data_IF_271243606142
#
_entry.id   IF_271243606142
#
_cell.length_a   1.000
_cell.length_b   1.000
_cell.length_c   1.000
_cell.angle_alpha   90.00
_cell.angle_beta   90.00
_cell.angle_gamma   90.00
#
_symmetry.space_group_name_H-M   'P 1'
#
loop_
_entity.id
_entity.type
_entity.pdbx_description
1 polymer ?
#
# COMPACT_ATOMS: atom_id res chain seq x y z
N UNK A 1 -41.68 19.71 -9.56
CA UNK A 1 -40.55 20.37 -8.38
C UNK A 1 -39.35 19.36 -8.54
N UNK A 2 -38.29 19.59 -8.92
CA UNK A 2 -37.10 18.57 -9.16
C UNK A 2 -37.06 18.38 -7.38
N UNK A 3 -36.77 17.31 -6.76
CA UNK A 3 -36.91 16.62 -5.65
C UNK A 3 -35.22 17.03 -5.49
N UNK A 4 -34.41 18.19 -4.49
CA UNK A 4 -33.14 18.57 -4.96
C UNK A 4 -32.76 17.20 -3.76
N UNK A 5 -31.71 16.51 -4.53
CA UNK A 5 -30.89 15.46 -4.68
C UNK A 5 -30.45 15.76 -2.62
N UNK A 6 -30.71 15.12 -1.91
CA UNK A 6 -29.99 15.32 -0.63
C UNK A 6 -28.76 15.23 -0.37
N UNK A 7 -28.00 16.18 -0.55
CA UNK A 7 -26.97 16.51 -0.36
C UNK A 7 -26.01 16.05 1.21
N UNK A 8 -25.12 15.25 0.86
CA UNK A 8 -24.78 14.26 2.11
C UNK A 8 -23.77 15.61 2.47
N UNK A 9 -23.98 15.69 4.30
CA UNK A 9 -23.32 16.99 5.17
C UNK A 9 -21.89 16.10 5.15
N UNK A 10 -20.84 17.02 5.69
CA UNK A 10 -19.62 16.45 5.23
C UNK A 10 -19.43 15.41 6.47
N UNK A 11 -19.94 15.43 7.77
CA UNK A 11 -20.14 14.58 8.57
C UNK A 11 -20.34 13.18 8.19
N UNK A 12 -21.15 12.92 7.38
CA UNK A 12 -22.02 11.90 6.62
C UNK A 12 -21.23 11.38 5.54
N UNK A 13 -20.48 12.22 4.88
CA UNK A 13 -19.22 11.60 3.90
C UNK A 13 -17.79 11.40 4.81
N UNK A 14 -17.66 11.65 5.53
CA UNK A 14 -16.81 10.85 6.76
C UNK A 14 -16.84 10.23 7.03
N UNK A 15 -18.09 9.45 7.60
CA UNK A 15 -18.80 8.30 8.03
C UNK A 15 -18.62 7.46 7.07
N UNK A 16 -19.38 8.09 5.86
CA UNK A 16 -19.22 6.75 4.87
C UNK A 16 -17.66 6.33 3.77
N UNK A 17 -17.16 7.29 4.13
CA UNK A 17 -15.10 7.07 3.99
C UNK A 17 -14.84 6.41 4.78
N UNK A 18 -15.05 6.24 6.21
CA UNK A 18 -14.27 6.05 7.49
C UNK A 18 -13.95 4.64 6.46
N UNK A 19 -12.52 3.85 7.43
CA UNK A 19 -12.08 2.42 6.65
C UNK A 19 -13.30 1.73 6.73
N UNK A 20 -13.44 0.71 5.98
CA UNK A 20 -13.71 -0.18 5.89
C UNK A 20 -13.87 -1.36 6.77
N UNK A 21 -12.03 -1.43 7.38
CA UNK A 21 -12.24 -2.40 8.41
C UNK A 21 -10.95 -1.49 9.92
N UNK A 22 -11.71 -1.63 10.37
CA UNK A 22 -11.41 -0.31 11.63
C UNK A 22 -10.49 -1.08 12.05
N UNK A 23 -8.83 -0.99 12.71
CA UNK A 23 -7.90 -1.75 13.60
C UNK A 23 -8.39 -2.26 14.40
N UNK A 24 -7.53 -3.43 14.73
CA UNK A 24 -7.72 -4.47 16.17
C UNK A 24 -7.23 -3.61 17.54
N UNK A 25 -7.67 -3.63 18.40
CA UNK A 25 -7.24 -2.90 19.89
C UNK A 25 -6.21 -3.81 20.39
N UNK A 26 -5.52 -2.83 20.80
CA UNK A 26 -4.19 -4.29 21.91
C UNK A 26 -4.86 -5.76 22.23
N UNK A 27 -5.93 -5.41 22.87
CA UNK A 27 -6.42 -6.55 23.81
C UNK A 27 -7.09 -7.29 22.22
N UNK A 28 -7.97 -6.81 21.48
CA UNK A 28 -8.52 -7.64 20.31
C UNK A 28 -7.54 -8.60 19.46
N UNK A 29 -6.44 -7.74 19.24
CA UNK A 29 -5.30 -8.12 18.45
C UNK A 29 -4.14 -9.76 19.57
N UNK A 30 -4.39 -9.18 20.82
CA UNK A 30 -3.74 -10.63 21.60
C UNK A 30 -4.60 -11.28 21.30
N UNK A 31 -5.63 -11.43 21.58
CA UNK A 31 -6.86 -12.82 21.26
C UNK A 31 -7.16 -13.31 20.16
N UNK A 32 -6.45 -12.42 19.25
CA UNK A 32 -6.58 -13.07 17.36
C UNK A 32 -5.70 -13.81 17.54
N UNK A 33 -4.58 -12.97 17.70
CA UNK A 33 -3.14 -13.66 17.94
C UNK A 33 -2.83 -15.02 18.55
N UNK A 34 -3.64 -15.47 19.76
CA UNK A 34 -3.30 -16.93 20.50
C UNK A 34 -4.37 -17.65 19.71
N UNK A 35 -5.40 -17.14 18.47
CA UNK A 35 -6.30 -18.20 17.78
C UNK A 35 -4.99 -19.14 16.64
N UNK A 36 -3.70 -18.83 16.33
CA UNK A 36 -3.42 -19.16 15.54
C UNK A 36 -2.58 -20.56 15.81
N UNK A 37 -2.79 -21.23 15.19
CA UNK A 37 -2.55 -22.87 15.34
C UNK A 37 -0.93 -23.09 15.35
N UNK A 38 -0.15 -22.08 14.56
CA UNK A 38 1.61 -22.09 14.37
C UNK A 38 1.59 -23.56 13.61
N UNK A 39 0.61 -23.65 12.49
CA UNK A 39 1.11 -24.87 11.54
C UNK A 39 2.35 -24.46 11.03
N UNK A 40 3.00 -26.18 10.75
CA UNK A 40 4.49 -26.35 10.52
C UNK A 40 4.60 -25.97 9.37
N UNK A 41 3.86 -26.39 8.53
CA UNK A 41 3.91 -26.03 6.89
C UNK A 41 3.15 -24.58 6.31
N UNK A 42 2.83 -23.58 7.57
CA UNK A 42 2.04 -22.19 7.62
C UNK A 42 1.63 -22.10 5.47
N UNK A 43 0.39 -22.83 5.51
CA UNK A 43 -0.49 -22.38 4.42
C UNK A 43 -0.71 -21.04 3.61
N UNK A 44 -0.97 -20.51 5.10
CA UNK A 44 -1.01 -18.58 5.02
C UNK A 44 0.57 -18.04 4.53
N UNK A 45 1.95 -18.71 4.58
CA UNK A 45 2.91 -17.72 4.24
C UNK A 45 3.03 -18.02 2.82
N UNK A 46 2.94 -19.40 2.76
CA UNK A 46 2.96 -20.07 0.91
C UNK A 46 2.21 -19.79 -0.02
N UNK A 47 0.90 -19.12 0.42
CA UNK A 47 -0.15 -18.05 -0.15
C UNK A 47 0.24 -16.70 -0.04
N UNK A 48 1.04 -16.55 0.65
CA UNK A 48 1.35 -14.89 0.78
C UNK A 48 2.69 -14.54 -0.71
N UNK A 49 2.51 -13.79 -1.76
CA UNK A 49 3.15 -13.58 -2.69
C UNK A 49 4.20 -13.16 -2.76
N UNK A 50 4.88 -12.28 -0.95
CA UNK A 50 6.10 -11.97 -0.78
C UNK A 50 6.48 -12.98 0.27
N UNK A 51 6.10 -13.89 0.71
CA UNK A 51 5.94 -15.02 1.60
C UNK A 51 6.37 -14.56 3.21
N UNK A 52 5.56 -13.44 3.39
CA UNK A 52 5.96 -12.83 4.79
C UNK A 52 5.63 -14.21 5.67
N UNK A 53 6.46 -14.01 6.58
CA UNK A 53 6.58 -15.36 7.87
C UNK A 53 5.05 -15.18 8.75
N UNK A 54 4.06 -15.20 8.40
CA UNK A 54 3.23 -15.18 9.18
C UNK A 54 3.02 -15.71 10.73
N UNK A 55 3.25 -16.92 10.63
CA UNK A 55 3.46 -17.55 12.06
C UNK A 55 4.24 -16.57 12.96
N UNK A 56 5.23 -16.29 12.38
CA UNK A 56 6.26 -15.59 13.15
C UNK A 56 6.14 -14.33 13.73
N UNK A 57 5.62 -13.44 12.62
CA UNK A 57 4.99 -12.28 13.13
C UNK A 57 3.87 -11.64 13.91
N UNK A 58 2.71 -13.17 14.13
CA UNK A 58 1.71 -13.14 14.71
C UNK A 58 2.49 -13.74 16.39
N UNK A 59 3.10 -14.77 16.11
CA UNK A 59 3.55 -14.92 17.49
C UNK A 59 4.28 -13.40 18.47
N UNK A 60 4.76 -13.06 17.73
CA UNK A 60 5.61 -11.92 18.03
C UNK A 60 4.35 -10.55 18.93
N UNK A 61 3.51 -10.58 17.84
CA UNK A 61 2.26 -9.93 18.68
C UNK A 61 1.69 -10.68 19.77
N UNK A 62 1.68 -11.97 19.31
CA UNK A 62 1.16 -12.58 21.20
C UNK A 62 2.34 -12.78 22.23
N UNK A 63 2.99 -12.03 22.17
CA UNK A 63 4.20 -12.01 23.15
C UNK A 63 4.01 -10.41 23.56
N UNK A 64 3.82 -9.45 22.78
CA UNK A 64 3.68 -7.98 22.85
C UNK A 64 4.90 -6.98 22.04
N UNK A 65 5.93 -8.14 21.37
CA UNK A 65 6.85 -7.75 20.09
C UNK A 65 6.25 -7.38 19.24
N UNK A 66 5.70 -5.82 19.03
CA UNK A 66 5.13 -5.23 18.18
C UNK A 66 6.11 -4.87 17.44
N UNK A 67 7.23 -4.21 17.20
CA UNK A 67 8.54 -4.21 16.80
C UNK A 67 8.89 -4.77 16.11
N UNK A 68 9.15 -5.94 16.85
CA UNK A 68 9.44 -7.43 16.29
C UNK A 68 8.69 -8.12 14.92
N UNK A 69 7.41 -7.92 15.18
CA UNK A 69 6.49 -7.98 14.48
C UNK A 69 6.63 -7.45 13.33
N UNK A 70 6.73 -5.73 13.25
CA UNK A 70 6.54 -4.94 11.99
C UNK A 70 7.84 -5.25 11.35
N UNK A 71 8.63 -5.73 12.35
CA UNK A 71 10.09 -6.13 11.13
C UNK A 71 9.84 -7.29 10.94
N UNK A 72 9.71 -8.37 10.88
CA UNK A 72 8.96 -9.26 9.77
C UNK A 72 8.30 -9.31 8.92
N UNK A 73 7.07 -8.26 9.07
CA UNK A 73 6.41 -8.14 7.76
C UNK A 73 7.25 -7.16 7.07
N UNK A 74 7.90 -6.03 7.45
CA UNK A 74 8.13 -5.42 6.44
C UNK A 74 10.12 -5.68 6.15
N UNK A 75 10.28 -6.54 6.48
CA UNK A 75 11.68 -7.10 6.00
C UNK A 75 10.83 -7.95 4.69
N UNK A 76 9.52 -8.90 4.31
CA UNK A 76 9.47 -9.22 3.19
C UNK A 76 9.41 -8.23 2.70
N UNK A 77 7.93 -7.69 2.64
CA UNK A 77 7.14 -6.76 2.15
C UNK A 77 7.35 -5.07 2.74
N UNK A 78 7.93 -4.28 1.73
CA UNK A 78 7.98 -2.65 2.54
C UNK A 78 6.91 -1.94 2.03
N UNK A 79 5.56 -2.29 1.68
CA UNK A 79 4.47 -2.23 1.55
C UNK A 79 3.25 -2.71 2.65
N UNK A 80 3.54 -2.98 3.81
CA UNK A 80 2.69 -3.56 4.71
C UNK A 80 1.43 -2.87 5.12
N UNK A 81 1.73 -1.81 5.14
CA UNK A 81 0.33 -0.82 5.64
C UNK A 81 0.02 -0.98 4.48
N UNK A 82 0.04 -0.54 3.40
CA UNK A 82 -1.22 -0.37 2.23
C UNK A 82 -1.61 -2.41 2.20
N UNK A 83 -0.98 -3.31 1.98
CA UNK A 83 -1.11 -4.75 1.64
C UNK A 83 -2.12 -4.79 2.77
N UNK A 84 -1.95 -4.81 4.43
CA UNK A 84 -2.77 -4.81 5.20
C UNK A 84 -3.90 -4.41 5.40
N UNK A 85 -4.29 -3.36 4.27
CA UNK A 85 -5.47 -2.85 4.22
C UNK A 85 -6.33 -3.20 2.94
N UNK A 86 -5.89 -3.44 1.80
CA UNK A 86 -6.08 -3.38 0.19
C UNK A 86 -5.67 -5.25 0.19
N UNK A 87 -5.17 -6.13 0.37
CA UNK A 87 -4.85 -7.34 -0.11
C UNK A 87 -5.74 -8.04 -0.03
N UNK A 88 -6.16 -8.70 -1.26
CA UNK A 88 -7.00 -9.87 -1.16
C UNK A 88 -6.84 -11.55 -0.43
N UNK A 89 -7.20 -11.19 0.93
CA UNK A 89 -6.38 -11.76 1.62
C UNK A 89 -7.49 -13.55 1.56
N UNK A 90 -9.00 -13.03 1.42
CA UNK A 90 -9.78 -14.08 1.22
C UNK A 90 -9.27 -15.42 0.22
N UNK A 91 -8.71 -14.80 -0.91
CA UNK A 91 -8.31 -15.22 -1.99
C UNK A 91 -6.40 -15.86 -2.08
N UNK A 92 -6.12 -15.19 -0.12
CA UNK A 92 -4.26 -15.27 -0.35
C UNK A 92 -4.35 -16.12 0.99
N UNK A 93 -3.61 -15.42 2.26
CA UNK A 93 -3.04 -15.48 3.29
C UNK A 93 -4.28 -16.08 4.16
N UNK A 94 -5.40 -15.28 4.29
CA UNK A 94 -6.96 -16.03 4.78
C UNK A 94 -7.37 -17.33 4.72
N UNK A 95 -7.72 -16.86 3.17
CA UNK A 95 -8.48 -18.01 2.19
C UNK A 95 -7.44 -19.53 2.32
N UNK A 96 -6.04 -19.48 2.69
CA UNK A 96 -4.91 -20.67 2.75
C UNK A 96 -5.16 -20.84 4.53
N UNK A 97 -6.01 -20.16 5.29
CA UNK A 97 -5.61 -20.50 6.53
C UNK A 97 -6.04 -21.70 6.80
N UNK A 98 -5.75 -23.12 8.17
CA UNK A 98 -6.24 -24.30 8.29
C UNK A 98 -7.66 -24.18 9.02
N UNK A 99 -7.89 -23.20 9.21
CA UNK A 99 -9.01 -23.18 10.31
C UNK A 99 -10.49 -23.04 9.44
N UNK A 100 -9.88 -22.57 7.94
CA UNK A 100 -11.13 -22.97 7.01
C UNK A 100 -11.79 -24.08 7.23
N UNK A 101 -10.45 -25.24 6.44
CA UNK A 101 -10.84 -26.63 6.87
C UNK A 101 -11.16 -27.16 7.62
N UNK A 102 -11.86 -26.48 9.37
CA UNK A 102 -12.53 -27.03 10.21
C UNK A 102 -13.71 -26.38 10.56
N UNK A 103 -14.60 -25.54 9.23
CA UNK A 103 -15.66 -24.47 9.36
C UNK A 103 -14.85 -23.52 10.33
N UNK A 104 -14.21 -23.10 10.77
CA UNK A 104 -13.54 -21.94 11.95
C UNK A 104 -13.49 -20.99 11.13
N UNK A 105 -13.73 -19.58 11.82
CA UNK A 105 -13.04 -18.49 10.89
C UNK A 105 -11.58 -18.67 10.89
N UNK A 106 -10.92 -17.82 9.67
CA UNK A 106 -9.57 -17.89 9.90
C UNK A 106 -8.92 -16.71 10.28
N UNK A 107 -7.68 -16.59 10.62
CA UNK A 107 -7.03 -15.65 11.44
C UNK A 107 -7.18 -14.66 10.40
N UNK A 108 -7.36 -13.51 11.52
CA UNK A 108 -7.08 -12.02 10.94
C UNK A 108 -6.23 -11.22 10.44
N UNK A 109 -5.20 -12.14 9.43
CA UNK A 109 -3.74 -12.00 8.99
C UNK A 109 -3.58 -10.54 9.00
N UNK A 110 -4.58 -9.89 7.87
CA UNK A 110 -4.93 -8.76 7.94
C UNK A 110 -4.40 -7.46 8.94
N UNK A 111 -5.51 -7.96 9.70
CA UNK A 111 -5.91 -6.90 10.69
C UNK A 111 -4.41 -6.69 12.09
N UNK A 112 -3.96 -8.14 12.10
CA UNK A 112 -2.58 -8.33 12.86
C UNK A 112 -1.65 -7.52 11.90
N UNK A 113 -1.37 -7.99 10.73
CA UNK A 113 0.16 -6.90 9.92
C UNK A 113 -0.64 -5.66 10.65
N UNK A 114 -1.95 -5.23 10.03
CA UNK A 114 -2.17 -3.57 10.15
C UNK A 114 -1.81 -3.10 11.63
N UNK A 115 -2.27 -4.12 12.20
CA UNK A 115 -1.83 -3.75 14.14
C UNK A 115 -0.59 -3.43 14.62
N UNK A 116 0.78 -4.87 14.02
CA UNK A 116 1.85 -4.36 13.76
C UNK A 116 2.57 -3.01 13.20
N UNK A 117 2.08 -2.89 12.06
CA UNK A 117 2.57 -2.19 10.73
C UNK A 117 2.44 -0.71 11.52
N UNK A 118 1.13 -0.31 12.25
CA UNK A 118 0.46 0.81 12.46
C UNK A 118 1.29 1.71 13.80
N UNK A 119 1.76 0.70 14.38
CA UNK A 119 2.35 0.62 15.75
C UNK A 119 3.64 1.64 15.32
N UNK A 120 4.68 1.03 14.51
CA UNK A 120 5.75 1.41 13.84
C UNK A 120 5.81 3.03 13.19
N UNK A 121 4.84 3.05 12.60
CA UNK A 121 3.99 4.27 11.75
C UNK A 121 4.46 5.47 13.06
N UNK A 122 2.94 5.37 13.81
CA UNK A 122 2.53 6.14 14.78
C UNK A 122 3.77 6.36 15.66
N UNK A 123 4.43 5.44 16.08
CA UNK A 123 5.78 5.81 16.82
C UNK A 123 7.10 6.30 16.36
N UNK A 124 7.00 6.59 14.82
CA UNK A 124 8.01 6.73 13.80
C UNK A 124 9.25 5.37 14.25
N UNK A 125 9.03 4.19 14.59
CA UNK A 125 9.88 3.39 14.98
C UNK A 125 10.81 2.94 13.45
N UNK A 126 12.22 3.60 13.36
CA UNK A 126 12.91 3.70 12.68
C UNK A 126 13.41 2.18 12.59
N UNK A 127 12.87 0.82 12.15
CA UNK A 127 13.41 -0.47 12.18
C UNK A 127 14.47 -0.60 10.98
N UNK A 128 14.76 0.24 9.71
CA UNK A 128 15.93 -0.17 8.38
C UNK A 128 16.93 1.08 8.41
N UNK A 129 17.76 0.92 8.10
CA UNK A 129 18.54 1.75 8.41
C UNK A 129 19.73 1.14 6.28
N UNK A 130 19.93 2.48 6.02
CA UNK A 130 21.12 2.64 4.79
C UNK A 130 22.01 1.70 5.09
N UNK A 131 22.76 1.06 3.80
CA UNK A 131 24.26 0.09 3.93
C UNK A 131 24.93 1.16 3.60
N UNK A 132 26.30 0.46 3.71
CA UNK A 132 27.49 1.31 3.83
C UNK A 132 27.38 1.92 1.55
N UNK A 133 27.88 3.14 1.88
CA UNK A 133 27.90 3.93 0.55
C UNK A 133 29.25 2.42 -0.69
N UNK A 134 28.08 1.97 -1.66
CA UNK A 134 28.66 1.74 -2.61
C UNK A 134 29.88 2.14 -3.79
N UNK A 135 29.28 3.46 -3.55
CA UNK A 135 29.93 4.29 -4.88
C UNK A 135 29.07 4.22 -5.68
N UNK A 136 27.68 3.28 -5.98
CA UNK A 136 26.84 3.43 -7.11
C UNK A 136 25.69 3.88 -7.32
N UNK A 137 24.85 4.39 -8.13
CA UNK A 137 23.95 5.50 -8.36
C UNK A 137 22.87 4.67 -9.71
N UNK A 138 21.55 4.64 -8.66
CA UNK A 138 20.71 4.09 -9.62
C UNK A 138 19.27 5.04 -9.56
N UNK A 139 18.96 5.32 -10.94
CA UNK A 139 18.00 5.77 -11.36
C UNK A 139 16.26 4.68 -10.91
N UNK A 140 15.40 5.34 -10.80
CA UNK A 140 14.30 4.40 -10.52
C UNK A 140 12.71 5.15 -10.88
N UNK A 141 12.65 4.94 -12.48
CA UNK A 141 11.33 5.44 -13.04
C UNK A 141 9.45 4.72 -12.72
N UNK A 142 9.38 5.41 -12.18
CA UNK A 142 7.73 5.56 -11.30
C UNK A 142 8.10 5.31 -10.20
N UNK A 143 7.00 6.21 -9.42
CA UNK A 143 7.32 6.05 -7.63
C UNK A 143 6.43 5.01 -7.13
N UNK A 144 5.39 4.11 -7.49
CA UNK A 144 4.59 3.60 -7.11
C UNK A 144 5.17 2.02 -6.74
N UNK A 145 4.23 1.22 -5.91
CA UNK A 145 4.81 0.16 -5.05
C UNK A 145 6.20 -0.63 -5.44
N UNK A 146 6.22 -0.78 -6.72
CA UNK A 146 7.21 -1.52 -7.18
C UNK A 146 8.86 -0.34 -7.12
N UNK A 147 8.65 0.06 -7.98
CA UNK A 147 9.85 1.71 -7.83
C UNK A 147 10.35 1.87 -6.56
N UNK A 148 9.39 1.99 -5.46
CA UNK A 148 9.74 2.13 -4.24
C UNK A 148 10.28 1.08 -3.34
N UNK A 149 9.97 0.17 -3.35
CA UNK A 149 10.55 -1.61 -3.02
C UNK A 149 11.77 -1.72 -3.65
N UNK A 150 11.84 -1.32 -5.09
CA UNK A 150 13.52 -1.27 -5.16
C UNK A 150 14.74 -0.47 -4.98
N UNK A 151 13.29 0.66 -4.41
CA UNK A 151 14.16 1.81 -3.91
C UNK A 151 14.75 1.92 -2.13
N UNK A 152 14.05 0.87 -1.38
CA UNK A 152 14.29 0.60 -0.41
C UNK A 152 15.39 0.03 -0.25
N UNK A 153 15.10 -1.54 -1.15
CA UNK A 153 15.87 -2.42 -1.36
C UNK A 153 17.76 -1.85 -1.42
N UNK A 154 17.68 -0.96 -2.62
CA UNK A 154 18.77 -0.22 -3.24
C UNK A 154 19.78 0.62 -1.62
N UNK A 155 19.05 1.04 -1.17
CA UNK A 155 19.14 2.02 -0.20
C UNK A 155 19.96 1.31 1.08
N UNK A 156 19.32 0.09 1.56
CA UNK A 156 20.16 -1.10 2.60
C UNK A 156 20.77 -1.73 2.00
N UNK A 157 21.17 -2.10 0.28
CA UNK A 157 22.27 -2.11 0.28
C UNK A 157 23.31 -1.25 -0.30
N UNK A 158 22.94 -0.12 0.04
CA UNK A 158 24.32 1.08 0.21
C UNK A 158 24.25 1.80 -1.20
N UNK A 159 23.68 1.71 -2.33
CA UNK A 159 23.00 2.40 -3.38
C UNK A 159 23.02 3.64 -3.27
N UNK A 160 23.27 4.70 -4.23
CA UNK A 160 22.68 6.17 -4.04
C UNK A 160 21.44 6.24 -5.00
N UNK A 161 20.14 5.95 -4.82
CA UNK A 161 18.85 6.57 -5.38
C UNK A 161 18.06 7.15 -5.91
N UNK A 162 18.24 7.87 -6.86
CA UNK A 162 17.12 9.25 -7.31
C UNK A 162 15.86 8.39 -8.22
N UNK A 163 14.32 8.45 -7.47
CA UNK A 163 13.03 7.97 -8.22
C UNK A 163 13.09 8.96 -8.82
N UNK A 164 12.25 8.87 -10.25
CA UNK A 164 11.65 10.10 -10.92
C UNK A 164 10.11 9.90 -10.85
N UNK A 165 9.32 10.27 -10.82
CA UNK A 165 7.75 10.62 -10.98
C UNK A 165 7.07 11.66 -11.87
N UNK A 166 5.92 11.14 -12.68
CA UNK A 166 5.50 11.73 -13.68
C UNK A 166 4.29 12.83 -12.66
N UNK A 167 3.73 11.64 -11.89
CA UNK A 167 2.74 12.89 -10.40
C UNK A 167 3.45 13.72 -10.20
N UNK A 168 2.44 14.45 -9.38
CA UNK A 168 2.78 15.38 -7.77
C UNK A 168 3.16 14.78 -6.85
N UNK A 169 2.22 13.85 -6.54
CA UNK A 169 3.08 12.75 -5.22
C UNK A 169 3.27 11.36 -5.80
N UNK A 170 4.19 10.49 -4.70
CA UNK A 170 4.63 9.37 -4.95
C UNK A 170 3.11 8.48 -4.27
N UNK A 171 3.85 7.17 -5.10
CA UNK A 171 2.88 6.25 -4.37
C UNK A 171 1.84 5.81 -4.79
N UNK A 172 1.93 6.22 -6.68
CA UNK A 172 0.92 5.34 -7.63
C UNK A 172 -0.42 5.43 -7.34
N UNK A 173 -0.89 3.95 -7.06
CA UNK A 173 -2.21 3.58 -7.19
C UNK A 173 -2.76 3.65 -5.82
N UNK A 174 -1.61 3.27 -4.81
CA UNK A 174 -1.84 3.54 -3.28
C UNK A 174 -2.37 4.97 -2.98
N UNK A 175 -2.16 5.99 -3.66
CA UNK A 175 -1.94 7.31 -3.33
C UNK A 175 -3.46 7.69 -4.66
N UNK A 176 -3.60 6.93 -5.89
CA UNK A 176 -4.82 7.93 -6.75
C UNK A 176 -5.70 6.49 -6.92
N UNK A 177 -5.75 5.40 -6.59
CA UNK A 177 -6.49 4.46 -7.15
C UNK A 177 -6.64 3.70 -6.63
N UNK A 178 -6.52 3.50 -5.15
CA UNK A 178 -7.12 2.32 -4.48
C UNK A 178 -8.40 3.10 -3.51
N UNK A 179 -9.49 2.40 -3.28
CA UNK A 179 -11.02 3.54 -3.26
C UNK A 179 -10.55 3.94 -1.90
N UNK A 180 -11.29 5.16 -1.37
CA UNK A 180 -10.56 5.82 -0.44
C UNK A 180 -11.16 5.40 1.29
N UNK A 181 -12.07 4.55 1.11
CA UNK A 181 -12.74 3.40 2.54
C UNK A 181 -11.45 2.25 2.75
N UNK A 182 -10.87 1.97 1.87
CA UNK A 182 -10.05 0.48 1.84
C UNK A 182 -8.45 1.64 2.32
N UNK A 183 -7.94 2.36 1.45
CA UNK A 183 -6.59 2.98 1.88
C UNK A 183 -6.55 4.73 1.70
N UNK A 184 -6.22 4.97 2.39
CA UNK A 184 -6.60 6.81 2.42
C UNK A 184 -5.05 6.94 1.97
N UNK A 185 -5.28 8.39 1.05
CA UNK A 185 -3.84 8.29 0.55
C UNK A 185 -3.11 8.98 1.26
N UNK A 186 -3.23 9.55 2.41
CA UNK A 186 -2.30 10.15 3.77
C UNK A 186 -1.08 8.62 4.09
N UNK A 187 -2.26 7.79 4.95
CA UNK A 187 -1.54 6.63 5.08
C UNK A 187 -0.60 5.55 4.01
N UNK A 188 -1.04 6.23 2.50
CA UNK A 188 -0.14 6.06 1.33
C UNK A 188 1.40 6.37 1.20
N UNK A 189 0.85 7.87 1.71
CA UNK A 189 2.21 8.44 1.48
C UNK A 189 3.00 8.57 3.11
N UNK A 190 2.72 8.32 4.11
CA UNK A 190 3.02 7.66 5.25
C UNK A 190 4.39 6.72 5.08
N UNK A 191 3.57 5.74 4.78
CA UNK A 191 4.62 4.72 4.13
C UNK A 191 5.40 4.77 2.99
N UNK A 192 5.54 5.73 1.88
CA UNK A 192 6.19 6.25 1.37
C UNK A 192 7.19 7.00 2.04
N UNK A 193 7.02 7.80 3.22
CA UNK A 193 7.90 8.66 3.73
C UNK A 193 9.28 8.12 4.54
N UNK A 194 8.50 7.24 4.78
CA UNK A 194 9.45 5.83 5.80
C UNK A 194 10.44 4.91 4.38
N UNK A 195 10.00 5.33 3.69
CA UNK A 195 10.93 4.76 2.47
C UNK A 195 12.40 5.81 2.05
N UNK A 196 11.60 7.19 2.09
CA UNK A 196 12.53 8.17 1.73
C UNK A 196 13.41 8.35 2.75
N UNK A 197 13.03 8.34 4.11
CA UNK A 197 13.79 8.40 4.88
C UNK A 197 15.02 7.50 5.42
N UNK A 198 15.16 6.48 4.08
CA UNK A 198 16.38 6.17 4.03
C UNK A 198 17.84 6.91 3.06
N UNK A 199 17.49 7.97 2.82
CA UNK A 199 17.75 8.91 2.00
C UNK A 199 17.51 8.52 0.13
N UNK A 200 16.36 8.27 0.11
CA UNK A 200 16.03 7.89 -1.84
C UNK A 200 15.86 9.46 -1.50
N UNK A 201 16.55 9.88 -2.85
CA UNK A 201 16.17 11.13 -3.46
C UNK A 201 15.25 10.96 -4.17
N UNK A 202 14.07 11.91 -4.77
CA UNK A 202 12.69 11.87 -5.10
C UNK A 202 12.51 13.12 -5.79
N UNK A 203 12.01 12.62 -6.91
CA UNK A 203 11.88 13.92 -8.13
C UNK A 203 10.32 13.92 -8.57
N UNK A 204 9.35 14.53 -8.66
CA UNK A 204 7.91 14.91 -8.92
C UNK A 204 7.85 15.37 -9.60
N UNK A 205 6.61 15.49 -11.07
CA UNK A 205 6.72 16.17 -12.02
C UNK A 205 7.58 16.05 -13.07
N UNK A 206 8.18 14.88 -12.81
CA UNK A 206 9.42 14.81 -13.78
C UNK A 206 9.32 13.12 -14.94
N UNK A 207 8.87 13.26 -16.35
CA UNK A 207 8.12 12.30 -17.41
C UNK A 207 9.68 12.21 -17.94
N UNK A 208 10.45 10.82 -17.50
CA UNK A 208 11.06 10.48 -18.20
C UNK A 208 11.07 10.10 -19.42
N UNK A 209 11.77 10.94 -20.25
CA UNK A 209 11.18 10.53 -21.86
C UNK A 209 12.72 9.53 -22.85
N UNK A 210 13.50 9.23 -21.70
CA UNK A 210 15.13 8.63 -22.55
C UNK A 210 15.71 7.53 -20.91
N UNK A 211 15.38 6.46 -21.51
CA UNK A 211 16.57 5.39 -20.38
C UNK A 211 17.72 5.28 -20.57
N UNK A 212 18.04 5.92 -21.97
CA UNK A 212 19.52 5.91 -22.42
C UNK A 212 20.37 7.21 -21.78
N UNK A 213 19.48 8.10 -22.04
CA UNK A 213 19.84 9.21 -21.16
C UNK A 213 20.38 9.21 -19.66
N UNK A 214 19.70 8.15 -19.08
CA UNK A 214 19.62 7.82 -17.70
C UNK A 214 20.99 7.48 -17.49
N UNK A 215 20.74 5.94 -17.95
CA UNK A 215 22.13 5.40 -18.22
C UNK A 215 23.08 6.18 -18.10
N UNK A 216 23.51 7.11 -19.16
CA UNK A 216 24.61 7.86 -18.80
C UNK A 216 25.15 8.72 -18.03
N UNK A 217 23.83 8.70 -17.00
CA UNK A 217 24.29 9.57 -15.81
C UNK A 217 24.29 8.34 -14.36
N UNK A 218 23.58 7.26 -14.96
CA UNK A 218 23.40 6.24 -13.37
C UNK A 218 23.94 4.94 -13.46
N UNK A 219 24.81 4.24 -12.88
CA UNK A 219 24.89 2.86 -12.97
C UNK A 219 24.20 1.66 -13.48
N UNK A 220 22.44 1.86 -13.34
CA UNK A 220 21.67 1.83 -13.62
C UNK A 220 20.49 2.07 -13.56
N UNK A 221 19.44 1.58 -14.16
CA UNK A 221 17.91 2.20 -14.25
C UNK A 221 16.96 0.79 -14.48
N UNK A 222 16.25 1.16 -13.14
CA UNK A 222 14.62 0.35 -13.13
C UNK A 222 13.48 0.94 -13.29
N UNK A 223 12.50 0.39 -14.26
CA UNK A 223 11.39 0.97 -14.69
C UNK A 223 10.10 0.12 -14.15
N UNK A 224 9.40 1.05 -12.98
CA UNK A 224 8.13 0.55 -12.85
C UNK A 224 7.05 1.53 -12.95
N UNK A 225 7.07 2.16 -14.11
CA UNK A 225 6.07 3.02 -14.62
C UNK A 225 4.68 2.45 -14.04
N UNK A 226 4.19 0.98 -14.09
CA UNK A 226 2.93 0.68 -13.63
C UNK A 226 2.48 0.47 -15.38
N UNK A 227 0.50 -0.15 -14.78
CA UNK A 227 -0.12 0.32 -16.46
C UNK A 227 -0.84 1.39 -16.63
N UNK A 228 -0.81 2.32 -17.73
CA UNK A 228 -0.67 3.56 -18.27
C UNK A 228 -2.75 3.79 -17.72
N UNK A 229 -3.35 4.22 -18.87
CA UNK A 229 -4.73 4.62 -18.98
C UNK A 229 -5.66 3.18 -19.01
N UNK A 230 -6.42 3.77 -18.60
CA UNK A 230 -7.71 2.51 -18.54
C UNK A 230 -7.94 2.27 -20.27
N UNK A 231 -8.29 1.18 -20.73
CA UNK A 231 -8.74 0.68 -21.99
C UNK A 231 -10.34 1.12 -22.15
N UNK A 232 -10.65 1.93 -23.31
CA UNK A 232 -11.53 2.28 -24.00
C UNK A 232 -12.56 1.30 -24.02
N UNK A 233 -13.83 1.40 -24.09
CA UNK A 233 -14.63 -0.28 -24.49
C UNK A 233 -15.04 -0.21 -25.76
N UNK A 234 -14.51 0.65 -26.56
CA UNK A 234 -14.90 1.52 -28.19
C UNK A 234 -16.41 0.97 -28.84
N UNK A 235 -17.73 1.73 -27.49
CA UNK A 235 -19.09 1.17 -27.86
C UNK A 235 -19.44 2.97 -28.30
N UNK A 236 -20.66 2.64 -28.93
CA UNK A 236 -21.80 4.26 -29.18
C UNK A 236 -21.78 4.23 -27.64
N UNK A 237 -21.63 6.03 -27.73
CA UNK A 237 -22.21 6.84 -25.84
C UNK A 237 -21.10 6.39 -24.81
N UNK A 238 -19.94 6.27 -25.22
CA UNK A 238 -18.78 6.17 -24.29
C UNK A 238 -18.20 7.47 -24.33
N UNK A 239 -18.00 8.09 -24.60
CA UNK A 239 -17.80 9.85 -24.91
C UNK A 239 -18.75 10.54 -24.56
N UNK A 240 -20.19 10.22 -24.06
CA UNK A 240 -21.13 10.89 -23.40
C UNK A 240 -20.80 11.60 -22.44
N UNK A 241 -21.16 12.72 -22.10
CA UNK A 241 -21.44 14.00 -20.99
C UNK A 241 -21.91 12.94 -19.73
N UNK A 242 -20.87 12.74 -18.77
CA UNK A 242 -21.17 11.99 -17.43
C UNK A 242 -20.50 10.18 -17.20
N UNK A 243 -20.44 10.42 -18.76
CA UNK A 243 -19.50 8.61 -18.56
C UNK A 243 -18.18 8.87 -17.82
N UNK A 244 -17.41 8.36 -17.38
CA UNK A 244 -16.08 8.84 -16.71
C UNK A 244 -15.27 7.77 -16.65
N UNK A 245 -14.21 7.56 -16.71
CA UNK A 245 -12.63 6.49 -16.45
C UNK A 245 -12.89 6.63 -14.85
N UNK A 246 -12.84 5.27 -14.26
CA UNK A 246 -13.08 4.79 -13.40
C UNK A 246 -11.80 5.36 -12.29
N UNK A 247 -10.59 5.43 -12.87
CA UNK A 247 -9.28 5.87 -12.21
C UNK A 247 -9.25 7.31 -12.16
N UNK A 248 -9.71 7.85 -13.40
CA UNK A 248 -10.24 9.76 -12.88
C UNK A 248 -11.14 10.31 -12.28
N UNK A 249 -12.14 8.93 -11.68
CA UNK A 249 -12.83 9.38 -10.96
C UNK A 249 -12.47 9.12 -9.31
N UNK A 250 -11.82 8.04 -9.38
CA UNK A 250 -11.45 7.56 -7.80
C UNK A 250 -10.09 8.43 -7.59
N UNK A 251 -8.99 9.01 -8.80
CA UNK A 251 -8.29 10.01 -8.57
C UNK A 251 -8.74 11.41 -8.07
N UNK A 252 -9.59 11.71 -8.48
CA UNK A 252 -10.35 13.07 -7.97
C UNK A 252 -11.31 13.29 -7.03
N UNK A 253 -11.99 11.61 -6.46
CA UNK A 253 -12.24 11.50 -5.53
C UNK A 253 -11.10 11.51 -4.09
N UNK A 254 -9.99 11.28 -4.12
CA UNK A 254 -8.63 11.20 -3.53
C UNK A 254 -8.23 11.99 -3.24
N UNK A 255 -7.92 13.39 -4.38
CA UNK A 255 -7.19 14.12 -4.59
C UNK A 255 -7.85 16.00 -4.29
N UNK A 256 -9.11 15.33 -4.05
CA UNK A 256 -9.68 16.69 -4.09
C UNK A 256 -10.68 16.68 -2.68
N UNK A 257 -11.77 17.63 -2.09
CA UNK A 257 -13.08 17.21 -1.20
C UNK A 257 -14.11 16.48 -1.46
N UNK A 258 -14.80 15.55 -0.97
CA UNK A 258 -15.48 14.77 -0.81
C UNK A 258 -16.53 15.00 -1.95
N UNK A 259 -17.24 16.73 -1.69
CA UNK A 259 -18.20 17.46 -2.11
C UNK A 259 -17.92 18.19 -3.57
N UNK A 260 -16.78 18.30 -3.81
CA UNK A 260 -16.65 18.51 -5.33
C UNK A 260 -16.16 17.05 -6.19
N UNK A 261 -16.50 16.42 -5.69
CA UNK A 261 -16.92 14.99 -6.73
C UNK A 261 -18.57 14.90 -7.05
N UNK A 262 -18.57 14.64 -8.19
CA UNK A 262 -19.91 15.19 -8.99
C UNK A 262 -20.43 13.97 -9.65
N UNK A 263 -21.75 12.96 -8.47
CA UNK A 263 -22.37 11.82 -8.49
C UNK A 263 -23.72 12.63 -8.65
N UNK A 264 -24.31 11.53 -9.42
CA UNK A 264 -26.10 11.73 -9.60
C UNK A 264 -26.48 12.92 -10.08
N UNK A 265 -26.06 13.86 -10.06
CA UNK A 265 -26.61 14.75 -11.15
C UNK A 265 -27.37 14.49 -12.57
#
# INVERSE_FOLDING_TARGET
MAEQARVLTDEQLERNFAEIAPPLTNDAALLEANQCLYCHDAPCTIACPTHIDVPAFIKKIATGNLRGSARVILDANPFGHSCARACPVEVLCEGACVLNDRDEQPIKIALLQRHATDYVLEHKVKLFKAGKPTGKRVAIVGAGPAGLSCARNLRIMGHAVTVFESRSQPGGLNTYGIAEYKLKADVALAEVQDILDLGVELKTGVTVESIDQLLTQYDAVFVGVGLGNTKQLGIPGEDLAGVIDALSFIEHLKTHPYRETDVGR
#
